data_IF_308764647298
#
_entry.id   IF_308764647298
#
_cell.length_a   1.000
_cell.length_b   1.000
_cell.length_c   1.000
_cell.angle_alpha   90.00
_cell.angle_beta   90.00
_cell.angle_gamma   90.00
#
_symmetry.space_group_name_H-M   'P 1'
#
loop_
_entity.id
_entity.type
_entity.pdbx_description
1 polymer ?
#
# COMPACT_ATOMS: atom_id res chain seq x y z
N UNK A 1 17.05 -2.83 -39.86
CA UNK A 1 15.71 -2.66 -39.51
C UNK A 1 14.97 -3.32 -38.81
N UNK A 2 14.66 -3.10 -37.85
CA UNK A 2 14.21 -3.89 -36.46
C UNK A 2 15.63 -4.13 -35.52
N UNK A 3 16.00 -2.96 -34.53
CA UNK A 3 15.82 -3.46 -33.08
C UNK A 3 15.97 -2.28 -32.35
N UNK A 4 14.71 -1.40 -32.74
CA UNK A 4 13.79 -0.85 -31.40
C UNK A 4 13.30 -1.29 -30.70
N UNK A 5 13.51 -1.99 -29.98
CA UNK A 5 12.85 -2.83 -28.82
C UNK A 5 12.19 -1.60 -28.14
N UNK A 6 10.68 -1.34 -28.43
CA UNK A 6 9.86 -0.49 -28.25
C UNK A 6 9.82 -1.09 -26.54
N UNK A 7 10.18 0.26 -25.56
CA UNK A 7 9.60 0.65 -24.17
C UNK A 7 7.98 1.27 -24.56
N UNK A 8 7.26 -0.10 -24.79
CA UNK A 8 5.86 0.03 -24.56
C UNK A 8 5.45 -1.08 -24.41
N UNK A 9 4.19 -0.70 -23.37
CA UNK A 9 2.79 -1.34 -22.88
C UNK A 9 2.97 -2.60 -22.85
N UNK A 10 3.30 -3.15 -21.23
CA UNK A 10 2.19 -3.76 -20.45
C UNK A 10 1.03 -2.35 -20.24
N UNK A 11 -0.01 -3.40 -20.58
CA UNK A 11 -1.22 -2.20 -20.36
C UNK A 11 -2.09 -1.16 -19.56
N UNK A 12 -0.98 -0.32 -18.93
CA UNK A 12 -0.68 0.39 -17.69
C UNK A 12 -1.63 1.54 -18.38
N UNK A 13 -2.65 1.81 -17.43
CA UNK A 13 -3.10 3.25 -17.88
C UNK A 13 -2.27 4.21 -17.04
N UNK A 14 -1.19 5.38 -17.53
CA UNK A 14 -0.63 6.33 -16.82
C UNK A 14 -1.48 6.76 -15.63
N UNK A 15 -2.56 7.51 -16.50
CA UNK A 15 -4.19 8.15 -15.76
C UNK A 15 -4.25 7.20 -14.32
N UNK A 16 -4.48 6.13 -14.65
CA UNK A 16 -5.36 5.27 -13.31
C UNK A 16 -4.36 5.35 -12.52
N UNK A 17 -2.73 5.21 -12.91
CA UNK A 17 -1.56 5.02 -11.54
C UNK A 17 -1.56 6.32 -11.23
N UNK A 18 -1.35 7.63 -11.90
CA UNK A 18 -1.41 8.97 -11.11
C UNK A 18 -2.84 9.09 -10.49
N UNK A 19 -3.93 8.74 -10.49
CA UNK A 19 -5.15 9.00 -9.62
C UNK A 19 -4.94 7.96 -8.78
N UNK A 20 -4.53 6.76 -8.66
CA UNK A 20 -4.58 5.78 -7.43
C UNK A 20 -3.39 5.88 -6.50
N UNK A 21 -2.36 6.78 -6.85
CA UNK A 21 -1.17 7.34 -6.37
C UNK A 21 -1.73 8.56 -5.40
N UNK A 22 -3.03 9.79 -5.58
CA UNK A 22 -3.22 10.53 -5.58
C UNK A 22 -4.26 10.30 -4.44
N UNK A 23 -4.94 8.95 -4.91
CA UNK A 23 -6.15 8.36 -3.48
C UNK A 23 -4.95 7.54 -2.46
N UNK A 24 -4.18 6.99 -2.65
CA UNK A 24 -3.10 6.07 -1.75
C UNK A 24 -2.52 7.89 -0.56
N UNK A 25 -2.53 8.96 -1.39
CA UNK A 25 -1.91 10.24 -0.32
C UNK A 25 -2.94 10.73 0.29
N UNK A 26 -4.50 10.85 -0.25
CA UNK A 26 -5.52 11.06 0.76
C UNK A 26 -6.08 9.90 1.67
N UNK A 27 -5.60 8.22 1.43
CA UNK A 27 -5.71 7.71 2.61
C UNK A 27 -4.74 8.09 3.74
N UNK A 28 -3.23 8.16 2.89
CA UNK A 28 -2.32 8.50 4.26
C UNK A 28 -2.53 9.31 5.06
N UNK A 29 -3.21 10.76 4.83
CA UNK A 29 -3.73 11.67 5.59
C UNK A 29 -4.75 11.72 6.52
N UNK A 30 -5.89 10.42 6.04
CA UNK A 30 -6.82 9.63 7.31
C UNK A 30 -6.44 9.36 8.59
N UNK A 31 -4.99 8.44 8.52
CA UNK A 31 -4.76 7.94 9.50
C UNK A 31 -4.56 8.64 10.68
N UNK A 32 -3.85 9.70 10.63
CA UNK A 32 -3.37 11.03 11.47
C UNK A 32 -4.36 11.95 11.92
N UNK A 33 -5.52 12.05 10.57
CA UNK A 33 -6.49 12.57 10.57
C UNK A 33 -7.64 12.14 11.75
N UNK A 34 -7.80 10.98 11.60
CA UNK A 34 -8.46 10.58 13.02
C UNK A 34 -7.85 10.79 14.50
N UNK A 35 -7.11 10.63 14.80
CA UNK A 35 -5.85 10.45 15.80
C UNK A 35 -6.02 11.91 16.63
N UNK A 36 -5.95 13.15 15.39
CA UNK A 36 -6.32 14.62 15.71
C UNK A 36 -8.36 14.85 16.45
N UNK A 37 -8.62 14.13 15.42
CA UNK A 37 -10.44 13.89 15.69
C UNK A 37 -10.59 13.06 17.19
N UNK A 38 -10.37 12.36 17.61
CA UNK A 38 -10.42 11.69 18.48
C UNK A 38 -9.68 11.98 20.08
N UNK A 39 -8.79 13.19 19.48
CA UNK A 39 -7.78 13.81 20.69
C UNK A 39 -8.57 15.06 20.87
N UNK A 40 -9.17 15.29 20.25
CA UNK A 40 -10.29 16.87 20.70
C UNK A 40 -11.63 16.64 21.41
N UNK A 41 -11.94 15.09 20.95
CA UNK A 41 -13.48 14.74 21.52
C UNK A 41 -13.32 14.34 22.71
N UNK A 42 -11.93 14.33 23.33
CA UNK A 42 -11.94 13.47 25.26
C UNK A 42 -11.24 14.75 26.03
N UNK A 43 -10.89 14.32 26.51
CA UNK A 43 -10.31 15.02 28.14
C UNK A 43 -9.01 15.60 27.98
N UNK A 44 -8.68 17.09 27.73
CA UNK A 44 -7.53 17.62 27.26
C UNK A 44 -6.36 16.82 27.95
N UNK A 45 -6.47 16.35 29.15
CA UNK A 45 -5.28 15.40 30.07
C UNK A 45 -4.96 14.50 28.75
N UNK A 46 -5.43 13.99 28.23
CA UNK A 46 -5.01 12.84 27.06
C UNK A 46 -4.53 12.69 26.05
N UNK A 47 -5.16 14.32 25.51
CA UNK A 47 -4.88 14.46 23.74
C UNK A 47 -3.54 14.19 22.89
N UNK A 48 -2.93 14.96 24.05
CA UNK A 48 -1.35 14.69 23.69
C UNK A 48 -0.89 13.38 23.58
N UNK A 49 -1.20 12.64 24.40
CA UNK A 49 -0.98 10.97 24.15
C UNK A 49 -1.44 10.24 23.20
N UNK A 50 -2.86 10.73 23.01
CA UNK A 50 -3.31 10.25 21.74
C UNK A 50 -3.15 10.65 20.23
N UNK A 51 -2.02 11.70 19.75
CA UNK A 51 -1.40 12.78 19.04
C UNK A 51 -0.50 11.81 18.78
N UNK A 52 0.58 11.36 19.79
CA UNK A 52 1.51 10.61 19.84
C UNK A 52 1.73 9.45 19.34
N UNK A 53 0.68 8.38 20.27
CA UNK A 53 -0.08 7.14 19.65
C UNK A 53 -0.45 6.86 18.11
N UNK A 54 -1.22 7.95 17.63
CA UNK A 54 -1.22 7.79 16.10
C UNK A 54 -0.13 7.79 15.43
N UNK A 55 0.97 8.41 15.40
CA UNK A 55 2.32 9.19 14.96
C UNK A 55 3.00 8.06 15.08
N UNK A 56 2.94 7.11 16.36
CA UNK A 56 3.52 6.22 16.34
C UNK A 56 3.07 4.80 15.78
N UNK A 57 1.86 4.66 15.67
CA UNK A 57 0.85 3.72 15.14
C UNK A 57 1.14 3.42 13.49
N UNK A 58 1.46 5.10 12.67
CA UNK A 58 1.42 4.87 11.52
C UNK A 58 2.68 4.51 11.43
N UNK A 59 3.70 4.87 12.22
CA UNK A 59 5.11 3.92 11.42
C UNK A 59 5.40 2.88 11.85
N UNK A 60 4.77 1.97 13.05
CA UNK A 60 4.74 0.71 13.40
C UNK A 60 4.66 -0.21 11.77
N UNK A 61 2.67 0.27 11.73
CA UNK A 61 2.24 -0.50 10.40
C UNK A 61 2.62 -0.28 8.97
N UNK A 62 3.90 0.89 8.90
CA UNK A 62 4.48 0.98 7.87
C UNK A 62 5.43 -0.35 7.65
N UNK A 63 6.78 -0.27 8.76
CA UNK A 63 6.96 -1.30 8.67
C UNK A 63 6.91 -2.71 8.40
N UNK A 64 5.54 -2.96 9.42
CA UNK A 64 4.69 -4.45 9.17
C UNK A 64 4.63 -4.73 8.11
N UNK A 65 3.54 -3.46 7.21
CA UNK A 65 2.77 -3.36 5.73
C UNK A 65 3.99 -4.04 4.61
N UNK A 66 5.62 -3.22 4.77
CA UNK A 66 6.26 -3.98 3.91
C UNK A 66 6.63 -5.22 4.22
N UNK A 67 7.60 -5.17 5.32
CA UNK A 67 7.97 -6.41 5.79
C UNK A 67 7.49 -7.61 5.29
N UNK A 68 5.99 -7.62 5.79
CA UNK A 68 5.30 -9.04 4.94
C UNK A 68 3.56 -8.86 4.78
N UNK A 69 2.93 -7.45 5.40
CA UNK A 69 2.11 -7.00 5.05
C UNK A 69 1.38 -7.40 3.84
N UNK A 70 1.59 -7.15 2.94
CA UNK A 70 1.65 -6.89 1.04
C UNK A 70 1.63 -8.75 0.74
N UNK A 71 2.64 -9.22 1.12
CA UNK A 71 3.18 -10.73 0.57
C UNK A 71 1.71 -11.26 1.56
N UNK A 72 1.28 -11.44 2.69
CA UNK A 72 0.39 -12.00 3.74
C UNK A 72 -0.80 -12.06 2.70
N UNK A 73 -1.46 -10.79 2.09
CA UNK A 73 -2.45 -10.23 1.52
C UNK A 73 -2.70 -10.75 -0.25
N UNK A 74 -1.89 -10.28 -0.51
CA UNK A 74 -1.80 -10.35 -2.14
C UNK A 74 -0.78 -11.81 -3.22
N UNK A 75 -0.55 -12.46 -2.47
CA UNK A 75 0.17 -13.59 -2.73
C UNK A 75 -0.67 -14.76 -3.40
N UNK A 76 -0.61 -14.33 -5.11
CA UNK A 76 -0.83 -15.06 -5.97
C UNK A 76 -0.40 -16.64 -6.22
N UNK A 77 0.81 -16.93 -5.16
CA UNK A 77 0.84 -17.92 -5.42
C UNK A 77 0.78 -19.23 -3.96
N UNK A 78 -0.24 -19.04 -3.39
CA UNK A 78 -0.43 -19.56 -1.71
C UNK A 78 -1.49 -20.35 -2.52
N UNK A 79 -0.85 -21.96 -1.85
CA UNK A 79 -2.19 -23.16 -2.04
C UNK A 79 -3.55 -22.79 -0.76
N UNK A 80 -2.97 -22.03 -0.14
CA UNK A 80 -4.04 -21.96 1.26
C UNK A 80 -5.28 -20.70 0.58
N UNK A 81 -6.57 -21.05 1.44
CA UNK A 81 -7.66 -19.63 1.10
C UNK A 81 -7.41 -18.46 1.90
N UNK A 82 -6.44 -18.94 3.32
CA UNK A 82 -7.11 -18.06 4.15
C UNK A 82 -5.90 -17.61 4.24
N UNK A 83 -4.15 -17.81 3.86
CA UNK A 83 -3.25 -16.55 4.09
C UNK A 83 -2.40 -17.04 2.72
N UNK A 84 -2.07 -15.83 2.64
CA UNK A 84 -0.57 -15.83 1.34
C UNK A 84 0.80 -16.17 1.95
N UNK A 85 1.39 -16.49 1.09
CA UNK A 85 2.74 -17.11 1.03
C UNK A 85 3.91 -15.71 1.65
N UNK A 86 5.58 -16.06 1.58
CA UNK A 86 6.04 -14.87 2.04
C UNK A 86 6.57 -14.88 0.80
N UNK A 87 6.52 -14.68 -0.47
CA UNK A 87 6.78 -14.95 -1.64
C UNK A 87 7.65 -13.05 -1.92
N UNK A 88 6.27 -12.32 -2.04
CA UNK A 88 6.94 -11.38 -2.04
C UNK A 88 7.54 -10.28 -0.82
N UNK A 89 7.48 -10.98 0.69
CA UNK A 89 8.16 -10.65 1.24
C UNK A 89 9.65 -9.10 1.26
N UNK A 90 9.68 -8.11 1.68
CA UNK A 90 9.92 -7.08 1.51
C UNK A 90 10.22 -6.39 0.49
N UNK A 91 8.56 -6.30 -0.22
CA UNK A 91 8.36 -5.92 -1.71
C UNK A 91 9.43 -6.60 -2.77
N UNK A 92 10.02 -7.89 -2.85
CA UNK A 92 11.10 -8.00 -3.44
C UNK A 92 10.12 -8.81 -4.79
N UNK A 93 10.80 -9.02 -5.91
CA UNK A 93 10.05 -9.12 -7.14
C UNK A 93 8.64 -8.79 -7.31
N UNK A 94 8.36 -7.34 -6.96
CA UNK A 94 6.72 -6.99 -7.54
C UNK A 94 7.31 -5.89 -8.54
N UNK A 95 8.04 -5.96 -9.70
CA UNK A 95 7.93 -5.23 -10.69
C UNK A 95 7.44 -6.13 -11.76
N UNK A 96 7.59 -7.00 -12.04
CA UNK A 96 7.27 -7.80 -13.47
C UNK A 96 6.06 -8.72 -13.48
N UNK A 97 5.00 -8.98 -12.40
CA UNK A 97 4.22 -9.83 -12.32
C UNK A 97 2.56 -8.56 -12.16
N UNK A 98 1.71 -9.39 -13.56
CA UNK A 98 0.24 -8.74 -13.47
C UNK A 98 -0.45 -9.21 -12.23
N UNK A 99 -0.89 -8.56 -11.46
CA UNK A 99 -2.04 -8.74 -10.42
C UNK A 99 -3.55 -8.86 -10.99
N UNK A 100 -4.12 -10.13 -10.26
CA UNK A 100 -5.38 -10.58 -11.37
C UNK A 100 -6.60 -9.40 -10.55
N UNK A 101 -6.24 -8.93 -9.59
CA UNK A 101 -7.32 -8.00 -8.80
C UNK A 101 -7.16 -6.34 -9.65
N UNK A 102 -6.09 -6.33 -9.85
CA UNK A 102 -5.99 -4.87 -10.76
C UNK A 102 -4.70 -4.65 -11.93
N UNK A 103 -5.60 -5.30 -13.41
CA UNK A 103 -4.67 -5.57 -14.35
C UNK A 103 -4.37 -4.10 -15.10
N UNK A 104 -4.86 -3.35 -14.94
CA UNK A 104 -4.67 -1.61 -15.55
C UNK A 104 -3.33 -0.66 -14.58
N UNK A 105 -3.29 -1.07 -14.01
CA UNK A 105 -1.98 -0.92 -12.75
C UNK A 105 -1.14 -1.51 -12.39
N UNK A 106 0.11 -0.93 -11.98
CA UNK A 106 1.29 -1.74 -11.80
C UNK A 106 1.09 -2.31 -10.21
N UNK A 107 1.48 -3.65 -9.43
CA UNK A 107 1.39 -4.36 -8.40
C UNK A 107 2.05 -3.10 -7.56
N UNK A 108 3.10 -2.18 -7.36
CA UNK A 108 3.63 -1.69 -7.09
C UNK A 108 2.92 -0.42 -6.37
N UNK A 109 2.01 0.37 -6.85
CA UNK A 109 1.16 1.11 -6.86
C UNK A 109 -0.05 0.95 -6.24
N UNK A 110 -0.50 -0.48 -6.28
CA UNK A 110 -1.82 -1.16 -5.11
C UNK A 110 -0.89 -1.05 -4.37
N UNK A 111 0.38 -1.79 -3.66
CA UNK A 111 0.79 -2.41 -2.38
C UNK A 111 0.50 -0.74 -1.61
N UNK A 112 1.06 0.38 -2.32
CA UNK A 112 0.97 1.47 -1.26
C UNK A 112 -0.20 2.21 -0.92
N UNK A 113 -1.49 1.81 -2.34
CA UNK A 113 -3.03 2.03 -2.10
C UNK A 113 -3.46 1.19 -0.89
N UNK A 114 -3.18 0.16 -0.44
CA UNK A 114 -3.71 -0.98 0.07
C UNK A 114 -3.50 -0.73 1.71
N UNK A 115 -2.76 0.13 1.73
CA UNK A 115 -1.85 0.32 3.02
C UNK A 115 -2.20 0.97 4.22
#
# INVERSE_FOLDING_TARGET
MSEAISISSTGYNPGDNAWVLTCSALVFIMTPGLGLFYSGNGHVKNTLSSMIFSVMTLSVVSIQWVLFGYSLAFSDKSSSFFIGDFYYGLLLKINNTINPVAPTIPAITLSIYQW
#
